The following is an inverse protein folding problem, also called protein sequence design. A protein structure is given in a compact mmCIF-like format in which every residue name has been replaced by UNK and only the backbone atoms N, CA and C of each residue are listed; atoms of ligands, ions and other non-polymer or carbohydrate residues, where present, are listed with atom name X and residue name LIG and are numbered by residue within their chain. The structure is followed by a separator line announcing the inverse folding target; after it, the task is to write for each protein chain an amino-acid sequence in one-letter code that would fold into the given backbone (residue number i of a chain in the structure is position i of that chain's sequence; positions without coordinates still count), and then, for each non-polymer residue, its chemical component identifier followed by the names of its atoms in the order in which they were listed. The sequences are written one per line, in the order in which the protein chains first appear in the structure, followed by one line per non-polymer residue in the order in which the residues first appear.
data_IF_704729693565
#
_entry.id   IF_704729693565
#
_cell.length_a   1.000
_cell.length_b   1.000
_cell.length_c   1.000
_cell.angle_alpha   90.00
_cell.angle_beta   90.00
_cell.angle_gamma   90.00
#
_symmetry.space_group_name_H-M   'P 1'
#
loop_
_entity.id
_entity.type
_entity.pdbx_description
1 polymer ?
#
# COMPACT_ATOMS: atom_id res chain seq x y z
N UNK A 1 -2.86 -2.41 16.62
CA UNK A 1 -3.04 -3.83 16.31
C UNK A 1 -3.20 -5.15 17.17
N UNK A 2 -3.80 -5.78 17.20
CA UNK A 2 -4.34 -6.83 17.73
C UNK A 2 -3.13 -8.15 18.31
N UNK A 3 -3.23 -8.40 19.56
CA UNK A 3 -2.17 -9.06 19.96
C UNK A 3 -2.06 -10.94 18.71
N UNK A 4 -1.07 -11.07 18.43
CA UNK A 4 -1.24 -12.84 18.30
C UNK A 4 -1.63 -13.57 19.15
N UNK A 5 -2.76 -14.58 18.52
CA UNK A 5 -3.60 -15.58 19.39
C UNK A 5 -2.83 -16.35 19.53
N UNK A 6 -2.14 -16.90 18.20
CA UNK A 6 -1.61 -18.57 17.72
C UNK A 6 -0.36 -17.40 16.57
N UNK A 7 0.51 -18.92 16.20
CA UNK A 7 1.16 -18.67 15.26
C UNK A 7 2.70 -17.75 15.61
N UNK A 8 3.44 -17.35 14.79
CA UNK A 8 4.41 -16.59 14.81
C UNK A 8 4.43 -15.39 13.27
N UNK A 9 5.08 -14.46 13.28
CA UNK A 9 5.12 -13.27 12.71
C UNK A 9 6.35 -13.29 12.75
N UNK A 10 7.27 -13.47 11.21
CA UNK A 10 8.98 -12.97 11.03
C UNK A 10 8.52 -11.50 10.39
N UNK A 11 9.73 -10.63 10.72
CA UNK A 11 9.94 -9.92 9.73
C UNK A 11 11.74 -9.22 9.76
N UNK A 12 11.78 -9.67 8.58
CA UNK A 12 13.51 -9.75 7.88
C UNK A 12 14.22 -10.75 8.77
N UNK A 13 13.32 -12.47 8.78
CA UNK A 13 14.10 -13.63 9.40
C UNK A 13 14.05 -13.41 11.32
N UNK A 14 13.53 -11.67 11.70
CA UNK A 14 13.30 -11.79 13.48
C UNK A 14 12.29 -12.23 13.29
N UNK A 15 11.76 -12.92 14.53
CA UNK A 15 10.57 -12.91 15.31
C UNK A 15 9.93 -11.93 16.12
N UNK A 16 8.51 -11.20 15.79
CA UNK A 16 7.93 -10.19 16.40
C UNK A 16 7.50 -10.73 17.40
N UNK A 17 8.11 -9.95 18.52
CA UNK A 17 7.00 -10.67 20.02
C UNK A 17 7.25 -9.14 21.00
N UNK A 18 6.68 -9.56 21.85
CA UNK A 18 6.32 -8.95 22.62
C UNK A 18 7.11 -7.44 23.24
N UNK A 19 8.33 -8.16 23.11
CA UNK A 19 9.95 -8.08 23.70
C UNK A 19 9.91 -6.51 21.69
N UNK A 20 9.98 -7.16 21.04
CA UNK A 20 10.12 -6.15 19.54
C UNK A 20 9.79 -4.58 19.97
N UNK A 21 10.82 -4.33 18.83
CA UNK A 21 10.66 -2.88 19.56
C UNK A 21 9.45 -2.25 17.98
N UNK A 22 8.31 -2.25 18.40
CA UNK A 22 7.86 -2.18 17.52
C UNK A 22 7.23 -0.36 17.01
N UNK A 23 8.19 0.46 17.57
CA UNK A 23 8.52 1.82 16.72
C UNK A 23 9.77 1.53 15.67
N UNK A 24 10.52 1.04 16.05
CA UNK A 24 11.54 0.75 14.61
C UNK A 24 10.88 0.06 13.87
N UNK A 25 9.88 -1.36 14.11
CA UNK A 25 9.58 -1.95 12.95
C UNK A 25 8.35 -1.34 12.58
N UNK A 26 7.73 -0.49 12.64
CA UNK A 26 6.69 0.60 11.77
C UNK A 26 7.00 1.60 10.99
N UNK A 27 8.53 1.86 11.54
CA UNK A 27 9.30 2.26 10.22
C UNK A 27 10.08 2.31 9.50
N UNK A 28 9.94 0.50 9.06
CA UNK A 28 10.00 -0.04 8.26
C UNK A 28 9.24 -0.88 7.22
N UNK A 29 7.86 -0.29 8.19
CA UNK A 29 6.56 -1.07 7.71
C UNK A 29 5.91 -0.04 7.00
N UNK A 30 5.64 1.04 5.53
CA UNK A 30 4.75 1.55 5.14
C UNK A 30 3.20 1.15 4.91
N UNK A 31 2.08 1.80 5.27
CA UNK A 31 0.82 1.15 5.32
C UNK A 31 0.05 2.31 4.70
N UNK A 32 -0.55 1.95 3.48
CA UNK A 32 -1.42 2.47 2.78
C UNK A 32 -3.02 1.73 3.04
N UNK A 33 -4.08 2.57 3.88
CA UNK A 33 -5.29 2.16 3.69
C UNK A 33 -6.29 2.50 3.07
N UNK A 34 -7.76 1.91 2.87
CA UNK A 34 -8.66 2.09 2.15
C UNK A 34 -9.24 3.79 2.07
N UNK A 35 -8.83 4.61 2.97
CA UNK A 35 -8.60 5.74 3.81
C UNK A 35 -7.87 6.32 3.67
N UNK A 36 -7.65 7.73 2.99
CA UNK A 36 -6.46 8.01 2.68
C UNK A 36 -5.54 8.64 3.95
N UNK A 37 -6.08 8.92 5.09
CA UNK A 37 -5.85 9.11 6.23
C UNK A 37 -5.27 10.20 6.35
N UNK A 38 -5.35 11.69 5.48
CA UNK A 38 -4.56 12.67 5.23
C UNK A 38 -4.93 13.72 6.34
N UNK A 39 -3.65 14.49 6.80
CA UNK A 39 -3.70 15.25 7.84
C UNK A 39 -4.41 16.47 6.76
N UNK A 40 -5.80 17.02 7.56
CA UNK A 40 -6.60 17.88 6.53
C UNK A 40 -6.54 19.46 6.44
N UNK A 41 -5.50 19.40 7.21
CA UNK A 41 -4.93 21.15 7.81
C UNK A 41 -3.17 21.16 7.48
N UNK A 42 -2.92 20.17 6.75
CA UNK A 42 -2.10 20.32 6.05
C UNK A 42 -1.60 20.39 4.36
N UNK A 43 -0.87 20.62 3.45
CA UNK A 43 -0.89 20.64 2.26
C UNK A 43 -0.04 19.03 1.92
N UNK A 44 -0.34 18.90 0.80
CA UNK A 44 0.46 17.34 -0.19
C UNK A 44 1.82 17.47 0.15
N UNK A 45 2.46 18.17 0.64
CA UNK A 45 4.00 18.29 0.39
C UNK A 45 4.16 17.80 2.05
N UNK A 46 3.29 18.66 2.71
CA UNK A 46 3.71 18.49 4.53
C UNK A 46 2.90 17.68 4.79
N UNK A 47 2.03 16.80 3.68
CA UNK A 47 1.67 15.75 4.65
C UNK A 47 2.83 14.67 4.31
N UNK A 48 3.14 14.48 3.65
CA UNK A 48 4.50 13.76 3.20
C UNK A 48 5.55 13.84 3.72
N UNK A 49 6.25 15.12 4.41
CA UNK A 49 6.75 15.74 5.20
C UNK A 49 7.07 15.26 6.65
N UNK A 50 5.91 14.90 7.01
CA UNK A 50 5.73 14.78 8.55
C UNK A 50 6.45 14.18 9.43
N UNK A 51 6.34 12.62 8.95
CA UNK A 51 7.16 11.17 9.20
C UNK A 51 8.42 10.88 9.03
N UNK A 52 9.23 12.08 7.90
CA UNK A 52 10.71 12.31 7.86
C UNK A 52 11.03 13.22 9.28
N UNK A 53 9.90 14.79 9.36
CA UNK A 53 10.23 14.86 10.44
C UNK A 53 10.35 14.86 11.94
N UNK A 54 9.07 14.61 11.86
CA UNK A 54 8.83 14.15 13.57
C UNK A 54 9.48 12.47 14.11
N UNK A 55 9.78 11.66 13.12
CA UNK A 55 10.13 10.27 13.93
C UNK A 55 11.54 10.01 13.33
N UNK A 56 11.95 10.55 12.18
CA UNK A 56 13.31 10.31 11.64
C UNK A 56 13.96 11.84 12.50
N UNK A 57 13.22 12.70 11.99
CA UNK A 57 14.01 14.28 12.73
C UNK A 57 15.06 14.57 11.80
N UNK A 58 14.64 14.42 10.53
CA UNK A 58 15.41 14.88 9.78
C UNK A 58 15.27 16.26 9.54
N UNK A 59 16.29 17.20 8.76
CA UNK A 59 16.54 18.69 8.51
C UNK A 59 14.93 18.63 7.91
N UNK A 60 14.43 20.13 7.81
CA UNK A 60 13.31 20.43 7.37
C UNK A 60 13.37 20.75 5.93
N UNK A 61 14.76 20.93 5.32
CA UNK A 61 15.20 21.12 3.54
C UNK A 61 15.40 19.77 3.17
N UNK A 62 16.22 18.84 3.94
CA UNK A 62 16.15 17.51 3.25
C UNK A 62 14.50 16.81 3.61
N UNK A 63 14.04 16.62 4.55
CA UNK A 63 12.65 16.28 4.30
C UNK A 63 11.64 16.96 3.13
N UNK A 64 11.77 18.20 2.74
CA UNK A 64 11.03 18.77 1.64
C UNK A 64 11.47 18.45 0.19
N UNK A 65 12.89 18.36 0.48
CA UNK A 65 13.42 17.94 -1.43
C UNK A 65 12.73 16.39 -1.35
N UNK A 66 12.98 15.49 -0.40
CA UNK A 66 12.23 13.96 -0.13
C UNK A 66 10.95 14.51 -0.86
N UNK A 67 10.01 14.93 -0.45
CA UNK A 67 8.91 14.99 -0.24
C UNK A 67 8.41 15.58 -1.38
N UNK A 68 9.16 16.32 -1.91
CA UNK A 68 8.76 16.94 -3.33
C UNK A 68 9.02 16.10 -4.26
N UNK A 69 10.42 15.46 -4.41
CA UNK A 69 10.69 14.03 -5.25
C UNK A 69 9.71 13.21 -5.27
N UNK A 70 9.33 12.81 -4.17
CA UNK A 70 8.06 11.62 -4.29
C UNK A 70 6.64 11.87 -4.46
N UNK A 71 6.23 13.28 -4.30
CA UNK A 71 4.91 13.89 -4.98
C UNK A 71 5.13 13.91 -6.53
N UNK A 72 6.32 14.26 -7.09
CA UNK A 72 6.77 14.14 -8.39
C UNK A 72 6.65 12.96 -8.96
N UNK A 73 7.46 11.55 -8.40
CA UNK A 73 7.00 10.18 -8.82
C UNK A 73 6.04 9.48 -8.70
N UNK A 74 4.83 9.93 -7.49
CA UNK A 74 3.24 9.68 -8.00
C UNK A 74 2.99 10.85 -8.82
N UNK A 75 3.64 11.62 -9.71
CA UNK A 75 2.75 12.34 -10.67
C UNK A 75 1.81 13.70 -9.84
N UNK A 76 2.25 14.59 -9.03
CA UNK A 76 1.48 15.12 -8.20
C UNK A 76 2.59 16.50 -7.94
N UNK A 77 3.64 16.56 -8.73
CA UNK A 77 4.56 17.36 -8.68
C UNK A 77 3.96 18.97 -8.38
N UNK A 78 3.13 19.21 -9.11
CA UNK A 78 1.99 20.64 -9.34
C UNK A 78 1.32 20.69 -8.31
N UNK A 79 0.94 19.98 -7.86
CA UNK A 79 0.00 19.75 -6.09
C UNK A 79 0.42 20.17 -5.17
N UNK A 80 2.15 20.33 -4.67
CA UNK A 80 2.55 20.16 -3.88
C UNK A 80 2.30 21.10 -2.30
N UNK A 81 1.47 22.08 -2.74
CA UNK A 81 0.83 23.69 -2.17
C UNK A 81 -0.86 22.75 -2.26
N UNK A 82 -0.94 22.26 -2.48
CA UNK A 82 -3.09 21.64 -2.30
C UNK A 82 -3.04 21.32 -0.97
N UNK A 83 -3.93 21.27 -0.34
CA UNK A 83 -4.93 21.15 0.80
C UNK A 83 -5.37 19.52 0.08
N UNK A 84 -5.83 18.61 1.02
CA UNK A 84 -6.73 17.80 0.92
C UNK A 84 -7.97 17.47 0.53
N UNK A 85 -8.63 18.60 0.44
CA UNK A 85 -10.16 18.85 0.16
C UNK A 85 -9.88 20.08 -1.06
N UNK A 86 -8.72 20.05 -1.68
CA UNK A 86 -8.50 20.53 -3.40
C UNK A 86 -8.27 19.31 -4.34
N UNK A 87 -7.99 18.13 -3.47
CA UNK A 87 -7.38 16.65 -4.29
C UNK A 87 -8.30 16.30 -4.57
N UNK A 88 -8.06 15.50 -5.98
CA UNK A 88 -9.48 14.35 -6.06
C UNK A 88 -9.15 12.77 -5.34
N UNK A 89 -10.28 11.67 -4.96
CA UNK A 89 -9.79 10.84 -4.20
C UNK A 89 -8.78 10.23 -4.73
N UNK A 90 -8.35 10.15 -5.91
CA UNK A 90 -7.00 9.07 -6.71
C UNK A 90 -5.47 10.19 -6.51
N UNK A 91 -5.87 11.37 -6.45
CA UNK A 91 -4.60 12.33 -6.16
C UNK A 91 -4.61 12.26 -4.69
N UNK A 92 -5.37 11.91 -3.48
CA UNK A 92 -5.38 11.97 -2.17
C UNK A 92 -4.75 10.49 -1.63
N UNK A 93 -4.74 9.23 -2.81
CA UNK A 93 -4.61 8.33 -2.31
C UNK A 93 -3.11 8.24 -2.81
N UNK A 94 -3.11 8.69 -4.02
CA UNK A 94 -0.97 8.45 -4.46
C UNK A 94 -0.41 9.31 -3.68
N UNK A 95 -1.45 10.47 -2.61
CA UNK A 95 -0.30 11.25 -1.27
C UNK A 95 0.04 10.67 -0.53
N UNK A 96 -0.86 9.80 -0.15
CA UNK A 96 -1.27 8.50 1.21
C UNK A 96 -0.18 7.68 0.97
N UNK A 97 0.37 7.53 -0.40
CA UNK A 97 1.61 6.59 -0.95
C UNK A 97 2.64 7.17 -1.12
N UNK A 98 3.05 8.34 -1.18
CA UNK A 98 4.08 9.37 -1.18
C UNK A 98 4.50 9.32 0.27
N UNK A 99 3.28 9.54 1.19
CA UNK A 99 4.06 9.67 2.72
C UNK A 99 4.19 8.60 3.01
N UNK A 100 3.65 7.48 3.06
CA UNK A 100 3.91 6.18 3.29
C UNK A 100 5.75 5.88 2.97
N UNK A 101 6.11 6.04 1.32
CA UNK A 101 7.36 6.02 0.79
C UNK A 101 8.55 6.81 1.56
N UNK A 102 8.00 8.31 1.93
CA UNK A 102 8.61 8.50 2.98
C UNK A 102 9.71 8.11 4.06
N UNK A 103 9.18 7.27 4.41
CA UNK A 103 9.81 6.37 5.56
C UNK A 103 10.76 5.33 4.73
N UNK A 104 10.82 5.79 3.75
CA UNK A 104 12.25 4.73 2.84
C UNK A 104 11.57 3.10 3.65
N UNK A 105 10.43 2.50 3.55
CA UNK A 105 10.28 1.31 4.40
C UNK A 105 10.83 0.07 3.36
N UNK A 106 11.26 -1.05 4.33
CA UNK A 106 10.86 -2.34 3.37
C UNK A 106 10.41 -3.26 2.90
N UNK A 107 9.02 -2.79 3.31
CA UNK A 107 8.16 -3.65 2.74
C UNK A 107 6.46 -2.26 2.84
N UNK A 108 5.93 -2.54 1.67
CA UNK A 108 4.39 -1.55 1.89
C UNK A 108 3.44 -3.03 1.74
N UNK A 109 2.38 -1.87 2.65
CA UNK A 109 1.04 -3.05 2.80
C UNK A 109 -0.01 -2.10 2.59
N UNK A 110 -0.81 -2.13 1.52
CA UNK A 110 -1.79 -2.24 1.04
C UNK A 110 -3.15 -2.22 1.27
N UNK A 111 -3.99 -1.89 1.94
CA UNK A 111 -5.68 -2.64 2.53
C UNK A 111 -6.73 -1.86 1.56
N UNK A 112 -6.90 -2.36 0.45
CA UNK A 112 -8.17 -1.69 -0.15
C UNK A 112 -7.54 -0.77 -0.91
N UNK A 113 -6.75 -0.14 -1.75
CA UNK A 113 -6.39 0.99 -1.72
C UNK A 113 -7.17 2.03 -2.78
N UNK A 114 -7.89 1.21 -3.57
CA UNK A 114 -8.63 1.42 -4.91
C UNK A 114 -10.19 1.38 -4.23
N UNK A 115 -10.70 1.13 -3.40
CA UNK A 115 -12.00 1.33 -2.75
C UNK A 115 -12.94 1.88 -2.70
N UNK A 116 -12.23 2.74 -2.08
CA UNK A 116 -12.86 4.36 -1.98
C UNK A 116 -12.79 5.39 -2.99
N UNK A 117 -12.49 4.89 -4.33
CA UNK A 117 -12.28 5.70 -5.36
C UNK A 117 -13.32 5.79 -6.25
N UNK A 118 -13.61 6.62 -7.08
CA UNK A 118 -14.08 6.57 -8.25
C UNK A 118 -13.70 5.76 -9.21
N UNK A 119 -14.37 4.46 -10.19
CA UNK A 119 -13.77 3.85 -11.19
C UNK A 119 -12.50 4.81 -11.93
N UNK A 120 -13.42 5.52 -12.75
CA UNK A 120 -12.29 6.44 -13.42
C UNK A 120 -11.05 6.98 -13.18
N UNK A 121 -10.47 6.95 -11.49
CA UNK A 121 -9.58 7.24 -10.92
C UNK A 121 -8.61 6.25 -10.60
N UNK A 122 -9.39 4.97 -10.53
CA UNK A 122 -8.23 3.47 -10.10
C UNK A 122 -7.37 3.28 -10.96
N UNK A 123 -7.86 3.66 -12.13
CA UNK A 123 -6.31 3.55 -13.08
C UNK A 123 -4.98 4.13 -12.48
N UNK A 124 -4.85 5.00 -12.05
CA UNK A 124 -4.02 6.27 -11.73
C UNK A 124 -3.07 5.89 -10.61
N UNK A 125 -3.99 5.26 -9.62
CA UNK A 125 -3.63 4.84 -8.38
C UNK A 125 -2.62 3.29 -8.90
N UNK A 126 -3.27 2.24 -9.72
CA UNK A 126 -2.92 1.22 -9.80
C UNK A 126 -1.83 1.37 -10.71
N UNK A 127 -1.37 2.29 -11.67
CA UNK A 127 0.11 2.48 -12.30
C UNK A 127 1.09 2.94 -10.92
N UNK A 128 0.81 3.44 -10.79
CA UNK A 128 1.89 4.13 -9.31
C UNK A 128 1.98 2.91 -8.39
N UNK A 129 1.44 1.74 -7.95
CA UNK A 129 1.74 0.76 -8.09
C UNK A 129 2.24 -0.40 -8.55
N UNK A 130 1.94 0.14 -9.50
CA UNK A 130 2.56 -1.04 -10.58
C UNK A 130 4.13 -0.67 -10.51
N UNK A 131 4.61 0.70 -10.45
CA UNK A 131 6.15 1.01 -10.94
C UNK A 131 6.85 1.02 -9.86
N UNK A 132 6.05 0.73 -8.52
CA UNK A 132 6.34 0.12 -6.86
C UNK A 132 7.32 -1.08 -7.22
N UNK A 133 6.46 -1.85 -8.02
CA UNK A 133 6.11 -3.19 -7.68
C UNK A 133 7.63 -3.62 -9.02
N UNK A 134 7.71 -3.10 -9.81
CA UNK A 134 8.99 -3.20 -10.96
C UNK A 134 9.82 -2.57 -10.55
N UNK A 135 9.88 -1.87 -9.42
CA UNK A 135 11.55 -0.88 -9.17
C UNK A 135 11.50 -1.86 -7.73
N UNK A 136 10.61 -3.40 -8.11
CA UNK A 136 11.18 -4.16 -6.55
C UNK A 136 10.86 -3.70 -5.14
N UNK A 137 9.58 -3.16 -4.84
CA UNK A 137 8.99 -2.90 -3.62
C UNK A 137 8.73 -4.29 -3.24
N UNK A 138 9.07 -4.44 -1.94
CA UNK A 138 8.05 -5.62 -1.57
C UNK A 138 6.96 -5.56 -1.22
N UNK A 139 5.65 -5.56 -1.34
CA UNK A 139 4.25 -5.37 -1.13
C UNK A 139 3.65 -6.21 -0.58
N UNK A 140 2.44 -6.48 -0.02
CA UNK A 140 1.41 -7.18 0.96
C UNK A 140 0.02 -5.91 0.14
N UNK A 141 -0.45 -6.64 -0.51
CA UNK A 141 -1.73 -5.92 -1.00
C UNK A 141 -2.70 -6.47 -1.08
N UNK A 142 -4.37 -5.84 -0.20
CA UNK A 142 -5.08 -6.61 -0.27
C UNK A 142 -6.09 -5.97 -1.39
N UNK A 143 -6.44 -6.37 -2.91
CA UNK A 143 -7.29 -6.00 -3.44
C UNK A 143 -8.39 -6.85 -4.39
N UNK A 144 -9.54 -6.43 -5.07
CA UNK A 144 -10.65 -7.01 -5.37
C UNK A 144 -9.63 -6.55 -7.35
N UNK A 145 -8.92 -5.59 -7.31
CA UNK A 145 -8.74 -5.31 -8.50
C UNK A 145 -7.46 -7.01 -9.29
N UNK A 146 -8.28 -7.84 -9.84
CA UNK A 146 -7.90 -8.67 -10.59
C UNK A 146 -6.66 -8.70 -11.54
N UNK A 147 -6.97 -8.01 -12.47
CA UNK A 147 -6.50 -7.73 -13.80
C UNK A 147 -4.91 -7.19 -13.19
N UNK A 148 -4.47 -6.23 -12.14
CA UNK A 148 -3.41 -5.71 -11.40
C UNK A 148 -2.72 -6.69 -10.67
N UNK A 149 -3.84 -7.83 -10.12
CA UNK A 149 -3.28 -8.88 -9.46
C UNK A 149 -2.49 -9.84 -10.38
N UNK A 150 -2.81 -9.84 -11.34
CA UNK A 150 -2.29 -10.93 -12.62
C UNK A 150 -1.05 -10.45 -12.83
N UNK A 151 -1.09 -9.21 -12.87
CA UNK A 151 0.14 -8.77 -14.20
C UNK A 151 1.28 -8.19 -12.90
N UNK A 152 1.50 -7.96 -11.38
CA UNK A 152 2.48 -7.94 -10.96
C UNK A 152 2.68 -8.65 -9.50
N UNK A 153 1.60 -9.50 -9.26
CA UNK A 153 2.13 -10.29 -8.15
C UNK A 153 2.95 -11.17 -8.54
N UNK A 154 4.00 -12.14 -7.84
CA UNK A 154 4.77 -12.94 -7.72
C UNK A 154 3.90 -13.98 -7.14
N UNK A 155 2.81 -14.30 -5.91
CA UNK A 155 2.12 -14.79 -5.31
C UNK A 155 0.87 -14.24 -5.35
N UNK A 156 -0.16 -15.35 -5.26
CA UNK A 156 -1.36 -14.81 -4.59
C UNK A 156 -1.96 -15.97 -3.61
N UNK A 157 -2.84 -15.21 -2.41
CA UNK A 157 -3.30 -15.91 -1.56
C UNK A 157 -5.03 -15.14 -1.87
N UNK A 158 -5.66 -16.41 -1.72
CA UNK A 158 -7.43 -16.65 -1.80
C UNK A 158 -7.49 -16.91 -0.45
N UNK A 159 -8.20 -16.04 -0.14
CA UNK A 159 -8.63 -16.03 1.25
C UNK A 159 -10.09 -15.86 1.64
N UNK A 160 -10.98 -16.74 2.37
CA UNK A 160 -12.55 -16.73 2.92
C UNK A 160 -12.05 -17.19 3.80
N UNK A 161 -13.36 -16.75 4.87
CA UNK A 161 -13.60 -16.93 6.12
C UNK A 161 -12.83 -16.55 6.98
N UNK A 162 -11.79 -15.79 7.42
CA UNK A 162 -10.73 -16.09 8.01
C UNK A 162 -9.18 -16.65 7.58
N UNK A 163 -9.62 -18.03 6.60
CA UNK A 163 -8.69 -18.82 6.29
C UNK A 163 -8.25 -18.35 4.74
N UNK A 164 -6.87 -19.40 4.60
CA UNK A 164 -6.25 -19.29 3.24
C UNK A 164 -6.46 -20.65 2.30
N UNK A 165 -7.31 -20.37 1.19
CA UNK A 165 -8.55 -21.57 0.87
C UNK A 165 -7.16 -22.31 -0.45
N UNK A 166 -6.70 -21.56 -0.99
CA UNK A 166 -5.68 -21.36 -1.75
C UNK A 166 -4.42 -20.22 -2.51
N UNK A 167 -3.37 -20.93 -2.48
CA UNK A 167 -2.08 -20.52 -2.62
C UNK A 167 -1.27 -20.57 -3.81
N UNK A 168 -0.65 -19.66 -4.70
CA UNK A 168 0.15 -20.45 -5.83
C UNK A 168 0.16 -18.97 -6.78
N UNK A 169 1.05 -18.70 -7.76
CA UNK A 169 1.35 -17.95 -8.96
C UNK A 169 0.32 -17.70 -9.18
N UNK A 170 0.07 -15.92 -9.83
CA UNK A 170 -1.23 -15.25 -10.68
C UNK A 170 -1.70 -16.70 -11.79
N UNK A 171 -0.82 -16.98 -12.39
CA UNK A 171 -1.79 -18.44 -13.41
C UNK A 171 -2.08 -19.12 -12.58
N UNK A 172 -1.77 -20.30 -11.64
CA UNK A 172 -2.24 -20.92 -10.96
C UNK A 172 -3.87 -20.27 -10.55
N UNK A 173 -3.82 -19.52 -9.87
CA UNK A 173 -4.80 -18.87 -9.52
C UNK A 173 -5.84 -18.74 -10.01
N UNK A 174 -5.57 -17.47 -10.81
CA UNK A 174 -6.65 -17.10 -12.10
C UNK A 174 -6.92 -17.96 -13.47
N UNK A 175 -6.12 -19.12 -13.90
CA UNK A 175 -6.55 -19.59 -14.93
C UNK A 175 -6.83 -21.04 -14.85
N UNK A 176 -6.01 -21.73 -13.92
CA UNK A 176 -6.33 -23.23 -13.44
C UNK A 176 -6.55 -23.29 -11.81
N UNK A 177 -7.37 -22.36 -10.80
CA UNK A 177 -7.37 -22.94 -9.38
C UNK A 177 -8.30 -24.24 -9.18
N UNK A 178 -7.75 -24.64 -8.30
CA UNK A 178 -8.02 -25.94 -8.01
C UNK A 178 -8.89 -26.50 -6.96
N UNK A 179 -9.44 -25.37 -6.23
CA UNK A 179 -10.59 -25.51 -5.10
C UNK A 179 -11.78 -24.43 -5.73
N UNK A 180 -12.95 -25.57 -5.06
CA UNK A 180 -14.44 -25.21 -5.84
C UNK A 180 -14.38 -23.64 -5.85
N UNK A 181 -14.40 -23.23 -3.73
CA UNK A 181 -14.67 -22.09 -3.69
C UNK A 181 -13.69 -20.72 -4.31
N UNK A 182 -12.48 -21.21 -4.78
CA UNK A 182 -11.53 -19.77 -5.58
C UNK A 182 -12.42 -19.68 -6.85
N UNK A 183 -13.01 -20.94 -7.67
CA UNK A 183 -13.40 -21.42 -9.17
C UNK A 183 -14.91 -20.30 -9.21
N UNK A 184 -15.70 -20.36 -8.40
CA UNK A 184 -16.82 -19.90 -7.90
C UNK A 184 -16.79 -18.29 -7.73
N UNK A 185 -15.84 -17.85 -6.92
CA UNK A 185 -15.41 -16.22 -6.44
C UNK A 185 -14.93 -15.94 -8.07
N UNK A 186 -14.04 -16.71 -8.48
CA UNK A 186 -13.40 -15.85 -10.33
C UNK A 186 -14.39 -16.04 -11.23
N UNK A 187 -15.43 -16.56 -11.29
CA UNK A 187 -16.68 -16.94 -11.82
C UNK A 187 -17.57 -15.58 -12.04
N UNK A 188 -17.71 -15.45 -10.69
CA UNK A 188 -18.81 -14.17 -10.28
C UNK A 188 -18.08 -12.75 -10.70
N UNK A 189 -16.69 -12.65 -10.38
CA UNK A 189 -16.11 -11.52 -11.00
C UNK A 189 -15.98 -11.18 -12.59
N UNK A 190 -15.62 -12.36 -13.12
CA UNK A 190 -15.64 -12.33 -15.12
C UNK A 190 -16.77 -11.69 -15.73
N UNK A 191 -18.36 -11.20 -14.96
CA UNK A 191 -19.58 -11.13 -15.02
C UNK A 191 -19.95 -9.65 -14.48
#
# INVERSE_FOLDING_TARGET
LEPIQQGVIKFAGQEVTEKYDLCSLRTQIGMVFQRFNLFPHKTALENVMEAPLVVKKEKQDAARELAASLLEKVGLGDKCDRYPRELSGGQQQRVAIARALAMQPQIMLFDEPTSALDPELVGEVLEVMKELAMAGMTMVVVTHEMDFARQVADRVLFMDQGIIVEEGTPQDIFESPQQERTQSFLRRIRH
#
